data_IF_732571680844
#
_entry.id   IF_732571680844
#
_cell.length_a   1.000
_cell.length_b   1.000
_cell.length_c   1.000
_cell.angle_alpha   90.00
_cell.angle_beta   90.00
_cell.angle_gamma   90.00
#
_symmetry.space_group_name_H-M   'P 1'
#
loop_
_entity.id
_entity.type
_entity.pdbx_description
1 polymer ?
#
# COMPACT_ATOMS: atom_id res chain seq x y z
N UNK A 1 7.01 -5.04 2.62
CA UNK A 1 6.37 -3.62 3.81
C UNK A 1 4.88 -3.78 4.18
N UNK A 2 4.58 -3.44 5.44
CA UNK A 2 3.30 -3.18 5.56
C UNK A 2 3.08 -1.90 6.22
N UNK A 3 2.78 -0.87 5.63
CA UNK A 3 2.53 0.06 5.87
C UNK A 3 1.83 1.32 5.40
N UNK A 4 0.11 1.16 5.83
CA UNK A 4 -1.12 1.43 5.12
C UNK A 4 -1.93 2.83 6.01
N UNK A 5 -1.16 2.85 7.05
CA UNK A 5 -2.29 4.40 7.76
C UNK A 5 -2.75 5.88 7.12
N UNK A 6 -2.13 5.85 6.40
CA UNK A 6 -2.72 6.91 6.00
C UNK A 6 -3.64 7.13 4.49
N UNK A 7 -3.69 5.88 3.90
CA UNK A 7 -4.55 6.20 2.62
C UNK A 7 -6.35 5.50 3.11
N UNK A 8 -6.29 4.79 3.85
CA UNK A 8 -7.97 4.29 4.50
C UNK A 8 -8.52 5.10 5.31
N UNK A 9 -9.92 4.61 5.56
CA UNK A 9 -10.35 5.70 7.55
C UNK A 9 -10.53 4.50 7.95
N UNK A 10 -10.40 4.75 9.51
CA UNK A 10 -10.29 4.04 10.19
C UNK A 10 -11.31 3.86 11.05
N UNK A 11 -12.24 4.76 10.70
CA UNK A 11 -13.88 5.64 11.49
C UNK A 11 -14.50 4.18 11.49
N UNK A 12 -15.69 4.49 12.80
CA UNK A 12 -16.14 3.13 12.90
C UNK A 12 -17.37 2.76 11.90
N UNK A 13 -17.80 3.55 10.77
CA UNK A 13 -18.99 3.72 10.15
C UNK A 13 -18.81 2.60 9.07
N UNK A 14 -17.44 1.93 9.11
CA UNK A 14 -17.14 1.44 8.22
C UNK A 14 -17.57 -0.33 8.26
N UNK A 15 -17.79 -0.80 9.18
CA UNK A 15 -18.03 -2.03 9.72
C UNK A 15 -17.14 -3.16 9.75
N UNK A 16 -15.47 -2.60 9.69
CA UNK A 16 -14.19 -2.78 9.36
C UNK A 16 -14.08 -3.23 7.62
N UNK A 17 -15.00 -3.03 6.93
CA UNK A 17 -14.55 -2.94 5.76
C UNK A 17 -13.33 -1.48 5.79
N UNK A 18 -12.36 -1.73 4.68
CA UNK A 18 -11.27 -0.65 4.17
C UNK A 18 -11.94 0.49 3.20
N UNK A 19 -12.37 1.40 3.36
CA UNK A 19 -12.61 2.52 2.68
C UNK A 19 -11.71 3.69 2.58
N UNK A 20 -11.02 3.69 1.12
CA UNK A 20 -10.40 4.54 0.61
C UNK A 20 -10.44 6.02 0.88
N UNK A 21 -9.80 7.05 1.08
CA UNK A 21 -10.25 8.01 0.98
C UNK A 21 -9.93 7.93 -0.19
N UNK A 22 -11.45 9.37 -0.60
CA UNK A 22 -11.68 9.79 -1.74
C UNK A 22 -11.63 11.95 -1.74
N UNK A 23 -12.06 12.31 -2.99
CA UNK A 23 -12.11 13.33 -3.10
C UNK A 23 -14.08 13.77 -3.08
N UNK A 24 -14.55 12.63 -2.74
CA UNK A 24 -15.84 13.05 -2.64
C UNK A 24 -16.59 12.76 -0.89
N UNK A 25 -16.93 11.75 -0.62
CA UNK A 25 -17.58 11.67 0.66
C UNK A 25 -16.23 11.52 1.54
N UNK A 26 -15.50 10.53 1.32
CA UNK A 26 -14.34 9.90 2.10
C UNK A 26 -13.36 10.58 2.13
N UNK A 27 -13.34 12.35 2.39
CA UNK A 27 -12.36 12.86 2.48
C UNK A 27 -11.40 12.66 3.89
N UNK A 28 -10.47 12.88 4.14
CA UNK A 28 -9.17 12.50 5.26
C UNK A 28 -9.16 13.93 6.23
N UNK A 29 -9.99 13.39 7.16
CA UNK A 29 -10.40 14.70 8.13
C UNK A 29 -8.96 14.52 9.39
N UNK A 30 -8.31 15.31 10.25
CA UNK A 30 -6.96 14.94 10.80
C UNK A 30 -7.87 15.70 12.20
N UNK A 31 -7.56 14.55 13.45
CA UNK A 31 -7.90 14.83 14.27
C UNK A 31 -6.74 15.50 15.27
N UNK A 32 -7.36 16.85 16.32
CA UNK A 32 -6.66 17.11 17.40
C UNK A 32 -5.54 16.26 17.93
N UNK A 33 -6.03 14.68 17.50
CA UNK A 33 -4.42 13.97 18.15
C UNK A 33 -3.66 13.15 16.85
N UNK A 34 -3.84 14.21 15.69
CA UNK A 34 -2.79 13.71 14.76
C UNK A 34 -3.40 12.72 13.94
N UNK A 35 -4.39 11.44 14.38
CA UNK A 35 -4.82 10.27 13.36
C UNK A 35 -5.87 10.89 12.19
N UNK A 36 -6.47 9.89 11.13
CA UNK A 36 -7.30 10.68 10.19
C UNK A 36 -8.31 9.70 9.91
N UNK A 37 -9.30 9.86 9.69
CA UNK A 37 -10.59 9.07 9.63
C UNK A 37 -11.14 10.12 8.19
N UNK A 38 -12.31 9.58 7.85
CA UNK A 38 -12.78 10.32 6.73
C UNK A 38 -14.36 10.95 7.15
N UNK A 39 -14.15 12.22 5.88
CA UNK A 39 -15.34 13.52 6.28
C UNK A 39 -16.79 12.34 7.09
N UNK A 40 -17.26 11.48 5.98
CA UNK A 40 -18.58 11.07 6.37
C UNK A 40 -18.56 10.21 8.06
N UNK A 41 -17.36 9.68 8.33
CA UNK A 41 -17.28 9.06 9.94
C UNK A 41 -17.37 10.36 10.65
N UNK A 42 -16.70 11.22 10.45
CA UNK A 42 -16.77 12.32 11.35
C UNK A 42 -18.41 12.85 11.49
N UNK A 43 -18.85 13.63 10.13
CA UNK A 43 -20.24 14.16 9.95
C UNK A 43 -21.07 12.70 10.73
N UNK A 44 -21.30 11.74 10.38
CA UNK A 44 -22.30 11.02 11.09
C UNK A 44 -21.58 10.92 12.81
N UNK A 45 -20.58 10.76 13.06
CA UNK A 45 -20.44 10.90 14.55
C UNK A 45 -19.50 12.24 14.89
N UNK A 46 -19.75 13.50 14.90
CA UNK A 46 -18.85 14.14 15.57
C UNK A 46 -17.89 14.32 16.89
N UNK A 47 -18.83 13.24 17.83
CA UNK A 47 -17.88 13.51 18.96
C UNK A 47 -17.02 11.93 18.84
N UNK A 48 -17.01 11.24 18.37
CA UNK A 48 -16.46 9.95 18.30
C UNK A 48 -14.98 10.23 18.74
N UNK A 49 -14.63 8.84 19.26
CA UNK A 49 -13.68 8.81 20.29
C UNK A 49 -12.38 8.51 19.07
N UNK A 50 -11.34 8.77 18.93
CA UNK A 50 -10.05 8.04 18.10
C UNK A 50 -10.13 6.67 17.90
N UNK A 51 -10.12 6.07 16.39
CA UNK A 51 -10.22 4.57 16.71
C UNK A 51 -8.75 4.36 16.85
N UNK A 52 -7.95 5.37 16.98
CA UNK A 52 -6.37 4.40 17.12
C UNK A 52 -6.04 4.71 18.44
N UNK A 53 -6.18 6.11 19.10
CA UNK A 53 -5.81 6.35 20.59
C UNK A 53 -6.66 6.71 21.62
N UNK A 54 -7.73 6.35 21.06
CA UNK A 54 -9.45 6.37 21.92
C UNK A 54 -9.47 7.86 22.49
N UNK A 55 -8.61 8.72 22.47
CA UNK A 55 -8.71 10.26 22.54
C UNK A 55 -10.12 10.67 22.31
N UNK A 56 -11.25 11.53 23.32
CA UNK A 56 -12.45 11.69 23.43
C UNK A 56 -12.65 13.18 22.28
N UNK A 57 -13.81 12.84 21.48
CA UNK A 57 -13.79 14.36 20.74
C UNK A 57 -12.76 15.03 19.57
N UNK A 58 -12.33 13.95 18.96
CA UNK A 58 -10.56 13.83 18.20
C UNK A 58 -11.11 14.70 17.01
N UNK A 59 -12.28 14.38 16.41
CA UNK A 59 -12.73 14.82 15.45
C UNK A 59 -13.53 16.36 15.15
N UNK A 60 -13.71 16.60 16.10
CA UNK A 60 -15.12 17.96 16.50
C UNK A 60 -14.64 19.18 15.58
N UNK A 61 -15.57 19.53 15.10
CA UNK A 61 -15.26 20.20 14.21
C UNK A 61 -13.58 21.28 13.35
N UNK A 62 -13.18 19.54 13.10
CA UNK A 62 -12.36 19.45 12.04
C UNK A 62 -12.53 19.89 10.80
N UNK A 63 -11.79 20.61 10.00
CA UNK A 63 -11.77 20.32 8.51
C UNK A 63 -11.22 19.31 7.56
N UNK A 64 -11.77 18.93 6.12
CA UNK A 64 -11.01 18.21 5.48
C UNK A 64 -9.58 18.18 5.04
N UNK A 65 -8.46 17.62 5.43
CA UNK A 65 -7.01 17.72 5.23
C UNK A 65 -6.44 17.65 3.87
N UNK A 66 -6.73 18.58 3.28
CA UNK A 66 -6.71 18.93 1.61
C UNK A 66 -4.55 18.42 1.81
N UNK A 67 -4.08 19.07 2.37
CA UNK A 67 -3.06 18.23 2.37
C UNK A 67 -2.38 16.53 2.45
N UNK A 68 -3.20 15.99 3.21
CA UNK A 68 -3.15 14.70 3.50
C UNK A 68 -4.15 14.36 2.27
N UNK A 69 -4.83 14.64 2.06
CA UNK A 69 -5.24 14.49 0.45
C UNK A 69 -4.06 14.59 -0.54
N UNK A 70 -3.44 15.45 -1.11
CA UNK A 70 -2.30 15.47 -1.72
C UNK A 70 -1.19 14.73 -1.65
N UNK A 71 -1.09 14.81 -0.50
CA UNK A 71 0.00 13.00 0.05
C UNK A 71 0.16 12.00 -0.26
N UNK A 72 -1.26 11.60 -0.03
CA UNK A 72 -2.00 10.29 -0.67
C UNK A 72 -1.87 10.22 -2.15
N UNK A 73 -2.27 11.36 -2.97
CA UNK A 73 -1.72 11.09 -4.34
C UNK A 73 -0.27 11.14 -4.55
N UNK A 74 0.43 11.64 -3.88
CA UNK A 74 2.45 11.25 -4.11
C UNK A 74 2.16 9.96 -3.59
N UNK A 75 1.81 9.42 -2.07
CA UNK A 75 2.15 8.26 -1.66
C UNK A 75 1.22 7.04 -2.78
N UNK A 76 0.63 7.24 -3.60
CA UNK A 76 0.20 6.50 -4.57
C UNK A 76 1.30 5.33 -5.02
N UNK A 77 2.68 6.32 -5.77
CA UNK A 77 3.69 5.83 -6.13
C UNK A 77 4.53 5.02 -5.12
N UNK A 78 4.71 5.00 -3.73
CA UNK A 78 4.99 4.10 -2.46
C UNK A 78 3.66 2.99 -2.41
N UNK A 79 2.76 2.88 -2.50
CA UNK A 79 1.79 2.06 -2.62
C UNK A 79 2.15 0.92 -3.52
N UNK A 80 2.39 1.66 -5.17
CA UNK A 80 2.85 0.50 -6.49
C UNK A 80 4.08 0.02 -5.59
N UNK A 81 5.10 0.91 -5.07
CA UNK A 81 6.04 0.28 -4.70
C UNK A 81 6.28 -1.20 -3.82
N UNK A 82 5.61 -1.17 -2.58
CA UNK A 82 5.36 -1.83 -1.68
C UNK A 82 4.34 -3.30 -2.38
N UNK A 83 3.17 -2.91 -2.99
CA UNK A 83 2.66 -4.03 -3.80
C UNK A 83 3.61 -4.56 -4.33
N UNK A 84 4.46 -4.02 -5.02
CA UNK A 84 5.64 -4.91 -6.34
C UNK A 84 6.43 -5.81 -5.13
N UNK A 85 6.75 -5.15 -4.22
CA UNK A 85 8.00 -5.64 -3.14
C UNK A 85 6.89 -7.21 -2.58
N UNK A 86 5.45 -7.13 -2.21
CA UNK A 86 4.71 -7.90 -1.85
C UNK A 86 4.36 -8.69 -3.31
N UNK A 87 4.30 -8.52 -4.68
CA UNK A 87 4.19 -9.61 -5.38
C UNK A 87 5.75 -10.75 -5.69
N UNK A 88 6.48 -10.05 -5.26
CA UNK A 88 7.96 -10.60 -5.35
C UNK A 88 7.95 -12.31 -4.03
N UNK A 89 7.18 -11.69 -3.10
CA UNK A 89 6.62 -12.59 -1.68
C UNK A 89 7.93 -12.31 -1.13
N UNK A 90 8.73 -10.91 -1.22
CA UNK A 90 9.82 -10.86 -0.35
C UNK A 90 9.08 -9.63 0.85
N UNK A 91 9.55 -9.78 1.77
CA UNK A 91 9.62 -8.69 2.97
C UNK A 91 8.44 -8.59 3.61
N UNK A 92 7.44 -9.53 3.85
CA UNK A 92 5.97 -9.81 3.83
C UNK A 92 6.11 -9.86 5.68
N UNK A 93 6.95 -10.02 6.44
CA UNK A 93 7.51 -9.50 8.10
C UNK A 93 8.29 -8.48 8.39
N UNK A 94 8.33 -7.60 7.32
CA UNK A 94 8.83 -6.31 7.29
C UNK A 94 7.58 -5.29 6.76
N UNK A 95 7.85 -3.95 8.00
CA UNK A 95 6.81 -3.10 8.14
C UNK A 95 6.63 -2.12 9.02
N UNK A 96 5.83 -0.96 9.49
CA UNK A 96 5.47 -0.68 10.37
C UNK A 96 5.01 -1.37 11.77
N UNK A 97 5.11 -1.12 12.94
CA UNK A 97 4.42 -1.22 13.92
C UNK A 97 2.91 -1.01 14.14
N UNK A 98 1.92 -0.99 13.94
CA UNK A 98 0.66 -1.01 14.43
C UNK A 98 0.66 0.11 15.46
N UNK A 99 1.49 0.06 16.63
CA UNK A 99 1.16 0.81 17.63
C UNK A 99 1.87 1.93 17.49
N UNK A 100 3.58 1.66 17.36
CA UNK A 100 4.07 2.67 17.69
C UNK A 100 4.55 3.00 16.42
N UNK A 101 3.97 2.63 15.40
CA UNK A 101 5.03 3.50 13.76
C UNK A 101 6.02 3.17 13.14
N UNK A 102 6.92 2.57 14.41
CA UNK A 102 8.35 2.67 13.84
C UNK A 102 8.60 1.19 13.16
N UNK A 103 9.27 1.46 12.05
CA UNK A 103 9.93 0.80 11.02
C UNK A 103 10.25 -0.72 11.49
N UNK A 104 9.94 -1.98 11.33
CA UNK A 104 10.37 -3.28 11.99
C UNK A 104 10.58 -4.09 10.62
N UNK A 105 12.27 -4.94 10.76
CA UNK A 105 12.31 -5.92 10.18
C UNK A 105 11.56 -7.40 10.58
N UNK A 106 11.26 -7.21 11.69
CA UNK A 106 11.03 -8.55 11.91
C UNK A 106 9.08 -7.92 12.90
N UNK A 107 8.01 -8.12 12.04
CA UNK A 107 6.39 -7.81 12.73
C UNK A 107 6.35 -9.16 13.22
N UNK A 108 5.04 -8.80 14.08
CA UNK A 108 5.16 -10.17 14.95
C UNK A 108 3.21 -10.16 15.48
N UNK A 109 2.77 -11.43 15.43
CA UNK A 109 1.50 -11.53 15.73
C UNK A 109 1.23 -11.85 16.73
N UNK A 110 -0.13 -11.25 17.65
CA UNK A 110 -0.47 -12.14 18.77
C UNK A 110 -1.58 -13.11 18.60
N UNK A 111 -1.07 -14.28 18.58
CA UNK A 111 -2.22 -15.56 18.55
C UNK A 111 -3.34 -15.42 19.03
N UNK A 112 -3.67 -15.05 20.53
CA UNK A 112 -4.90 -14.71 21.41
C UNK A 112 -5.39 -13.64 21.09
N UNK A 113 -5.04 -12.70 20.43
CA UNK A 113 -5.99 -11.11 20.11
C UNK A 113 -6.42 -11.14 18.77
N UNK A 114 -5.99 -12.55 18.18
CA UNK A 114 -5.95 -12.34 16.41
C UNK A 114 -6.18 -13.84 16.04
N UNK A 115 -6.94 -14.85 16.32
CA UNK A 115 -7.30 -16.28 16.03
C UNK A 115 -7.87 -16.32 15.32
N UNK A 116 -8.76 -15.23 14.55
CA UNK A 116 -9.16 -15.37 13.74
C UNK A 116 -8.96 -15.25 11.95
N UNK A 117 -7.42 -14.31 12.15
CA UNK A 117 -6.76 -14.41 10.99
C UNK A 117 -6.03 -15.42 10.93
N UNK A 118 -5.73 -16.53 11.30
CA UNK A 118 -4.97 -17.91 10.98
C UNK A 118 -5.68 -19.09 11.17
N UNK A 119 -5.50 -20.16 10.62
CA UNK A 119 -5.83 -21.40 11.46
C UNK A 119 -4.66 -22.49 11.54
N UNK A 120 -5.11 -23.76 12.41
CA UNK A 120 -3.60 -24.65 11.98
C UNK A 120 -4.05 -25.74 11.04
N UNK A 121 -2.62 -25.70 10.18
CA UNK A 121 -2.71 -26.95 9.18
C UNK A 121 -3.15 -28.25 9.86
N UNK A 122 -4.09 -28.99 9.23
CA UNK A 122 -4.76 -30.75 9.42
C UNK A 122 -3.51 -31.57 9.76
N UNK A 123 -2.60 -30.92 8.39
CA UNK A 123 -1.29 -32.18 8.49
C UNK A 123 -0.51 -31.85 9.26
N UNK A 124 -0.55 -30.78 9.95
CA UNK A 124 1.00 -30.05 9.84
C UNK A 124 0.99 -29.16 11.56
N UNK A 125 1.89 -28.59 12.41
CA UNK A 125 1.77 -27.72 13.35
C UNK A 125 1.72 -26.43 13.03
N UNK A 126 1.75 -26.44 11.92
CA UNK A 126 1.82 -25.02 10.70
C UNK A 126 0.85 -24.44 11.09
N UNK A 127 1.02 -22.56 11.30
CA UNK A 127 -0.21 -22.23 11.09
C UNK A 127 -0.21 -21.56 10.37
N UNK A 128 -1.30 -21.37 9.10
CA UNK A 128 -1.33 -20.89 8.13
C UNK A 128 -2.52 -19.62 8.01
N UNK A 129 -1.86 -18.14 7.71
CA UNK A 129 -2.84 -17.33 7.71
C UNK A 129 -3.59 -17.26 6.58
N UNK A 130 -4.73 -16.57 6.96
CA UNK A 130 -5.48 -16.62 5.96
C UNK A 130 -6.04 -15.07 5.21
N UNK A 131 -5.32 -14.85 4.04
CA UNK A 131 -5.43 -13.82 3.25
C UNK A 131 -5.97 -14.17 1.94
N UNK A 132 -7.44 -13.80 1.33
CA UNK A 132 -7.90 -13.77 0.70
C UNK A 132 -8.03 -12.78 -0.45
N UNK A 133 -8.04 -11.56 -0.04
CA UNK A 133 -8.44 -10.65 -0.53
C UNK A 133 -7.00 -9.57 -0.07
N UNK A 134 -7.01 -7.92 -0.57
CA UNK A 134 -6.33 -6.93 -0.13
C UNK A 134 -6.51 -6.59 0.90
N UNK A 135 -7.69 -6.92 1.42
CA UNK A 135 -8.68 -5.93 2.97
C UNK A 135 -7.90 -6.79 4.25
N UNK A 136 -7.43 -8.10 3.54
CA UNK A 136 -7.33 -9.31 4.54
C UNK A 136 -5.76 -8.73 4.91
N UNK A 137 -4.83 -8.22 3.30
CA UNK A 137 -3.29 -7.95 3.54
C UNK A 137 -3.73 -6.41 5.03
N UNK A 138 -4.31 -5.81 4.79
CA UNK A 138 -4.34 -4.46 5.01
C UNK A 138 -5.40 -4.62 6.58
N UNK A 139 -6.52 -5.59 6.49
CA UNK A 139 -6.27 -6.16 8.16
C UNK A 139 -5.32 -6.06 9.14
N UNK A 140 -4.15 -7.09 8.66
CA UNK A 140 -3.32 -8.25 9.06
C UNK A 140 -2.39 -6.93 9.55
N UNK A 141 -1.64 -5.54 8.44
CA UNK A 141 -0.69 -5.08 8.44
C UNK A 141 -1.17 -4.03 9.68
N UNK A 142 -2.51 -4.33 10.40
CA UNK A 142 -3.31 -3.15 11.42
C UNK A 142 -2.90 -4.00 12.51
N UNK A 143 -2.56 -5.20 12.39
CA UNK A 143 -2.66 -5.56 13.87
C UNK A 143 -1.07 -6.63 14.23
N UNK A 144 0.17 -6.55 13.51
CA UNK A 144 1.30 -6.59 13.55
C UNK A 144 2.00 -5.25 14.50
N UNK A 145 3.05 -6.21 15.47
CA UNK A 145 3.73 -5.46 16.44
C UNK A 145 4.91 -5.22 15.82
N UNK A 146 6.04 -4.38 16.55
CA UNK A 146 7.75 -4.39 16.74
C UNK A 146 7.23 -5.57 17.68
N UNK A 147 8.88 -6.09 17.89
CA UNK A 147 9.39 -6.81 19.10
C UNK A 147 9.27 -6.03 20.60
N UNK A 148 9.32 -4.88 20.65
CA UNK A 148 9.08 -4.19 21.91
C UNK A 148 7.68 -3.92 22.19
N UNK A 149 7.24 -3.34 21.30
CA UNK A 149 5.00 -3.80 21.49
C UNK A 149 4.67 -4.61 22.12
N UNK A 150 5.15 -5.74 21.28
CA UNK A 150 4.42 -6.86 21.16
C UNK A 150 4.94 -7.82 22.75
N UNK A 151 6.26 -7.16 23.22
CA UNK A 151 6.57 -7.62 24.12
C UNK A 151 5.43 -7.27 25.83
N UNK A 152 5.99 -5.63 25.27
CA UNK A 152 4.81 -5.02 26.13
C UNK A 152 3.66 -5.48 26.53
N UNK A 153 2.66 -5.14 25.26
CA UNK A 153 1.28 -5.19 25.25
C UNK A 153 0.92 -6.35 25.39
N UNK A 154 1.35 -7.23 24.97
CA UNK A 154 0.83 -9.20 24.91
C UNK A 154 1.98 -9.75 25.36
N UNK A 155 3.15 -9.75 25.80
CA UNK A 155 3.95 -10.98 26.36
C UNK A 155 3.66 -11.08 27.90
N UNK A 156 3.58 -9.70 28.23
CA UNK A 156 3.95 -9.36 29.66
C UNK A 156 2.36 -9.58 30.32
N UNK A 157 1.45 -10.07 29.46
CA UNK A 157 0.01 -10.64 29.65
C UNK A 157 -0.43 -11.81 29.45
N UNK A 158 1.07 -12.59 29.60
CA UNK A 158 0.96 -14.24 29.23
C UNK A 158 0.44 -14.49 27.73
N UNK A 159 0.08 -13.43 26.46
CA UNK A 159 0.16 -14.14 25.35
C UNK A 159 1.08 -14.58 24.68
N UNK A 160 1.30 -15.30 23.57
CA UNK A 160 1.41 -15.82 22.81
C UNK A 160 1.88 -15.23 21.04
N UNK A 161 2.58 -14.98 21.01
CA UNK A 161 3.52 -14.17 19.96
C UNK A 161 4.18 -15.10 18.81
N UNK A 162 3.83 -14.73 17.53
CA UNK A 162 4.70 -15.13 16.49
C UNK A 162 5.06 -14.17 15.35
N UNK A 163 6.05 -14.61 14.71
CA UNK A 163 6.67 -13.45 13.76
C UNK A 163 5.85 -13.90 12.45
N UNK A 164 5.38 -12.62 11.55
CA UNK A 164 4.75 -13.13 10.46
C UNK A 164 5.41 -14.15 9.90
N UNK A 165 6.82 -13.74 9.27
CA UNK A 165 7.38 -14.78 8.59
C UNK A 165 7.05 -16.14 8.99
N UNK A 166 6.72 -16.72 10.31
CA UNK A 166 6.86 -17.70 10.86
C UNK A 166 5.36 -18.54 10.32
N UNK A 167 4.67 -17.85 9.81
CA UNK A 167 3.49 -17.95 9.18
C UNK A 167 3.31 -18.76 7.75
N UNK A 168 2.83 -19.87 7.58
CA UNK A 168 2.36 -20.75 6.65
C UNK A 168 1.55 -19.69 5.61
N UNK A 169 1.94 -19.36 4.00
CA UNK A 169 0.65 -18.92 3.41
C UNK A 169 0.80 -19.28 2.09
N UNK A 170 -0.19 -19.35 1.18
CA UNK A 170 0.10 -19.47 0.32
C UNK A 170 0.49 -18.17 -0.78
N UNK A 171 1.64 -18.11 -1.44
CA UNK A 171 2.00 -17.35 -2.11
C UNK A 171 1.92 -16.49 -3.33
N UNK A 172 1.07 -17.61 -3.80
CA UNK A 172 0.33 -17.67 -4.84
C UNK A 172 -0.49 -16.66 -4.80
N UNK A 173 -1.17 -16.83 -3.68
CA UNK A 173 -3.09 -15.64 -3.58
C UNK A 173 -2.61 -14.83 -2.59
N UNK A 174 -0.95 -14.55 -2.26
CA UNK A 174 -0.64 -12.57 -2.01
C UNK A 174 -0.32 -12.15 -3.77
N UNK A 175 0.32 -12.97 -4.14
CA UNK A 175 0.73 -12.50 -5.77
C UNK A 175 -0.43 -12.16 -6.59
N UNK A 176 -1.63 -12.74 -6.18
CA UNK A 176 -2.64 -12.79 -7.47
C UNK A 176 -3.40 -11.56 -6.78
N UNK A 177 -3.17 -11.58 -5.39
CA UNK A 177 -3.96 -10.63 -4.90
C UNK A 177 -3.24 -9.13 -4.49
N UNK A 178 -1.99 -8.92 -4.96
CA UNK A 178 -1.34 -7.76 -5.37
C UNK A 178 -1.24 -7.28 -6.62
N UNK A 179 -1.53 -8.49 -7.27
CA UNK A 179 -1.40 -8.28 -9.13
C UNK A 179 -2.64 -7.59 -9.52
N UNK A 180 -4.00 -7.99 -8.91
CA UNK A 180 -5.37 -7.18 -9.21
C UNK A 180 -5.74 -6.21 -8.49
N UNK A 181 -4.79 -5.75 -7.19
CA UNK A 181 -4.62 -4.03 -6.73
C UNK A 181 -3.15 -2.90 -8.04
N UNK A 182 -2.75 -4.02 -8.37
CA UNK A 182 -1.45 -3.28 -9.09
C UNK A 182 -2.58 -2.67 -10.27
N UNK A 183 -2.88 -4.11 -11.50
CA UNK A 183 -3.53 -3.40 -12.56
C UNK A 183 -4.80 -2.72 -11.89
N UNK A 184 -5.77 -2.63 -10.40
CA UNK A 184 -6.52 -1.86 -10.72
C UNK A 184 -6.18 -0.32 -10.38
N UNK A 185 -5.27 -0.04 -10.02
CA UNK A 185 -3.83 0.98 -9.96
C UNK A 185 -4.02 1.88 -11.60
N UNK A 186 -2.78 0.66 -12.02
CA UNK A 186 -3.01 1.08 -13.69
C UNK A 186 -3.82 1.97 -14.39
N UNK A 187 -4.91 0.82 -14.11
CA UNK A 187 -6.34 1.32 -15.09
C UNK A 187 -6.52 3.00 -14.41
N UNK A 188 -6.37 3.21 -13.32
CA UNK A 188 -6.96 4.14 -12.51
C UNK A 188 -5.99 5.38 -13.36
N UNK A 189 -4.79 4.91 -13.32
CA UNK A 189 -3.94 5.72 -14.65
C UNK A 189 -3.91 6.05 -15.94
N UNK A 190 -4.41 5.16 -16.17
CA UNK A 190 -4.48 4.73 -17.57
C UNK A 190 -5.76 5.86 -17.93
N UNK A 191 -6.88 5.44 -17.41
CA UNK A 191 -8.05 6.06 -18.14
C UNK A 191 -7.65 7.61 -17.27
N UNK A 192 -7.45 7.95 -16.46
CA UNK A 192 -6.55 9.80 -16.02
C UNK A 192 -6.34 10.57 -17.12
N UNK A 193 -5.08 9.54 -17.58
CA UNK A 193 -4.82 10.17 -19.03
C UNK A 193 -5.31 10.39 -19.94
N UNK A 194 -6.26 9.19 -20.17
CA UNK A 194 -6.93 9.37 -21.48
C UNK A 194 -7.70 10.65 -21.24
N UNK A 195 -8.44 10.79 -20.61
CA UNK A 195 -9.32 12.28 -19.93
C UNK A 195 -8.48 13.76 -20.09
N UNK A 196 -7.45 13.59 -19.56
CA UNK A 196 -5.88 14.75 -19.65
C UNK A 196 -5.95 15.11 -21.35
N UNK A 197 -6.06 13.51 -22.26
CA UNK A 197 -5.41 13.87 -23.43
C UNK A 197 -6.59 14.42 -24.06
N UNK A 198 -7.94 13.91 -23.58
CA UNK A 198 -9.38 14.47 -24.66
C UNK A 198 -9.83 15.87 -24.50
N UNK A 199 -9.02 16.16 -22.73
CA UNK A 199 -9.34 17.73 -22.43
C UNK A 199 -8.65 18.76 -23.00
N UNK A 200 -6.83 18.38 -23.45
CA UNK A 200 -5.69 18.82 -24.25
C UNK A 200 -6.07 19.20 -25.76
N UNK A 201 -6.53 18.14 -26.10
CA UNK A 201 -6.72 18.04 -28.08
C UNK A 201 -5.36 17.61 -28.24
N UNK A 202 -4.60 16.88 -27.78
CA UNK A 202 -3.33 15.96 -28.10
C UNK A 202 -3.57 14.65 -28.96
N UNK A 203 -2.47 15.33 -29.93
CA UNK A 203 -3.47 13.51 -31.07
C UNK A 203 -2.05 12.88 -30.40
N UNK A 204 -1.84 11.95 -29.89
CA UNK A 204 -0.96 11.19 -28.95
C UNK A 204 -1.11 9.85 -29.82
N UNK A 205 -0.63 8.92 -29.68
CA UNK A 205 -0.24 7.66 -30.88
C UNK A 205 -1.18 7.10 -29.93
N UNK A 206 -2.59 6.46 -30.47
CA UNK A 206 -3.31 5.93 -30.49
C UNK A 206 -2.99 4.08 -30.50
N UNK A 207 -1.76 3.88 -30.91
CA UNK A 207 -1.20 2.77 -30.69
C UNK A 207 -0.61 2.21 -29.26
N UNK A 208 -0.53 2.85 -28.67
CA UNK A 208 0.24 3.04 -27.32
C UNK A 208 -1.21 3.03 -26.22
N UNK A 209 -2.11 3.38 -26.64
CA UNK A 209 -3.79 3.12 -25.92
C UNK A 209 -4.21 1.69 -25.81
N UNK A 210 -4.39 1.59 -27.38
CA UNK A 210 -4.93 0.03 -27.90
C UNK A 210 -3.76 -0.96 -27.32
N UNK A 211 -2.75 -0.71 -27.38
CA UNK A 211 -1.59 -1.37 -26.70
C UNK A 211 -1.76 -2.13 -25.12
N UNK A 212 -1.72 -0.81 -24.00
CA UNK A 212 -2.68 -0.78 -23.01
C UNK A 212 -3.95 -1.49 -22.55
N UNK A 213 -4.90 -1.06 -23.68
CA UNK A 213 -6.04 -1.93 -22.91
C UNK A 213 -6.16 -3.30 -23.12
N UNK A 214 -5.55 -3.63 -24.25
CA UNK A 214 -5.32 -4.96 -24.47
C UNK A 214 -4.39 -5.49 -23.50
N UNK A 215 -3.19 -5.26 -23.35
CA UNK A 215 -2.23 -5.87 -22.21
C UNK A 215 -2.84 -5.70 -21.14
N UNK A 216 -3.90 -5.10 -20.63
CA UNK A 216 -4.31 -4.92 -19.88
C UNK A 216 -5.90 -5.65 -19.17
N UNK A 217 -6.85 -5.81 -20.51
CA UNK A 217 -7.59 -7.07 -20.85
C UNK A 217 -7.33 -8.16 -20.45
N UNK A 218 -5.92 -8.68 -21.26
CA UNK A 218 -5.12 -9.91 -20.84
C UNK A 218 -5.05 -10.22 -19.56
N UNK A 219 -4.28 -9.31 -18.83
CA UNK A 219 -4.08 -9.80 -17.69
C UNK A 219 -5.23 -9.75 -16.65
N UNK A 220 -6.08 -9.38 -16.77
CA UNK A 220 -7.66 -9.86 -16.01
C UNK A 220 -7.62 -10.66 -16.40
N UNK A 221 -7.89 -11.31 -17.75
CA UNK A 221 -8.18 -12.80 -17.75
C UNK A 221 -7.37 -13.70 -17.26
N UNK A 222 -5.77 -13.57 -16.99
CA UNK A 222 -5.47 -14.39 -16.67
C UNK A 222 -5.67 -14.05 -15.16
N UNK A 223 -5.88 -13.39 -14.39
CA UNK A 223 -5.98 -13.32 -13.27
C UNK A 223 -7.33 -13.49 -12.47
N UNK A 224 -8.42 -13.47 -13.84
CA UNK A 224 -9.80 -14.33 -13.13
C UNK A 224 -9.90 -16.06 -13.75
N UNK A 225 -9.12 -16.40 -14.16
CA UNK A 225 -8.73 -17.70 -14.31
C UNK A 225 -8.99 -18.64 -12.81
N UNK A 226 -9.61 -19.73 -13.02
CA UNK A 226 -10.22 -20.01 -11.54
C UNK A 226 -8.79 -20.98 -11.52
N UNK A 227 -8.20 -21.45 -10.41
CA UNK A 227 -6.85 -22.45 -10.21
C UNK A 227 -7.59 -23.55 -10.41
N UNK A 228 -7.12 -24.42 -11.57
CA UNK A 228 -7.47 -25.72 -11.53
C UNK A 228 -7.22 -26.93 -10.38
N UNK A 229 -7.57 -27.27 -9.69
CA UNK A 229 -7.45 -28.13 -8.58
C UNK A 229 -6.43 -29.40 -8.97
N UNK A 230 -6.48 -29.96 -10.20
CA UNK A 230 -5.96 -31.14 -10.86
C UNK A 230 -4.58 -30.51 -11.32
N UNK A 231 -4.12 -29.47 -11.74
CA UNK A 231 -3.08 -28.90 -12.00
C UNK A 231 -1.71 -29.78 -11.75
N UNK A 232 -0.79 -30.55 -12.42
CA UNK A 232 0.23 -31.71 -12.22
C UNK A 232 1.49 -30.12 -11.59
N UNK A 233 1.84 -30.51 -9.96
CA UNK A 233 2.59 -30.34 -10.00
C UNK A 233 2.33 -28.28 -9.36
N UNK A 234 0.81 -27.78 -10.37
CA UNK A 234 0.60 -26.87 -10.32
C UNK A 234 1.95 -25.71 -11.40
N UNK A 235 2.00 -26.45 -12.43
CA UNK A 235 2.42 -25.91 -13.47
C UNK A 235 1.86 -25.07 -14.21
N UNK A 236 0.89 -25.17 -14.54
CA UNK A 236 -0.35 -23.94 -15.34
C UNK A 236 -0.30 -22.87 -14.36
N UNK A 237 -0.38 -23.39 -13.03
CA UNK A 237 -0.46 -22.02 -12.72
C UNK A 237 0.73 -21.17 -12.15
N UNK A 238 1.89 -21.71 -12.55
CA UNK A 238 3.56 -21.28 -11.86
C UNK A 238 3.60 -20.58 -13.51
N UNK A 239 2.57 -20.89 -14.65
CA UNK A 239 3.27 -20.51 -16.17
C UNK A 239 2.21 -19.37 -15.70
N UNK A 240 1.14 -19.34 -15.21
CA UNK A 240 0.15 -17.92 -15.36
C UNK A 240 0.88 -17.04 -14.67
N UNK A 241 1.26 -17.12 -13.31
CA UNK A 241 2.11 -16.26 -12.57
C UNK A 241 3.16 -15.42 -13.49
N UNK A 242 4.09 -16.31 -14.12
CA UNK A 242 5.09 -15.79 -14.72
C UNK A 242 4.49 -14.68 -16.05
N UNK A 243 3.40 -15.08 -17.00
CA UNK A 243 3.07 -14.47 -17.58
C UNK A 243 2.36 -13.15 -17.01
N UNK A 244 1.55 -12.92 -15.67
CA UNK A 244 0.81 -12.09 -15.28
C UNK A 244 2.05 -10.81 -14.86
N UNK A 245 3.01 -11.74 -14.27
CA UNK A 245 4.50 -10.66 -13.78
C UNK A 245 5.16 -9.87 -15.03
N UNK A 246 5.02 -10.65 -16.70
CA UNK A 246 5.60 -9.98 -17.41
C UNK A 246 4.40 -9.00 -17.87
N UNK A 247 3.45 -8.89 -18.07
CA UNK A 247 2.04 -8.19 -18.52
C UNK A 247 2.55 -7.28 -17.69
N UNK A 248 2.46 -7.15 -16.50
CA UNK A 248 2.47 -5.96 -15.38
C UNK A 248 3.19 -5.16 -15.37
N UNK A 249 4.93 -5.97 -15.48
CA UNK A 249 5.40 -4.94 -16.11
C UNK A 249 6.25 -4.17 -17.20
N UNK A 250 5.37 -4.80 -17.99
CA UNK A 250 5.14 -4.17 -19.47
C UNK A 250 4.19 -3.14 -19.30
N UNK A 251 3.03 -2.99 -18.65
CA UNK A 251 1.79 -2.04 -18.71
C UNK A 251 2.54 -1.14 -17.42
N UNK A 252 3.21 -1.22 -16.18
CA UNK A 252 4.04 -0.23 -15.83
C UNK A 252 4.92 0.70 -16.16
N UNK A 253 5.55 -0.07 -17.56
CA UNK A 253 6.48 0.18 -18.45
C UNK A 253 5.90 1.35 -19.46
N UNK A 254 4.69 1.09 -20.39
CA UNK A 254 4.07 1.74 -21.36
C UNK A 254 3.22 2.49 -20.34
N UNK A 255 2.67 2.53 -19.16
CA UNK A 255 1.94 3.74 -18.78
C UNK A 255 3.08 5.13 -18.12
N UNK A 256 4.22 4.74 -17.67
CA UNK A 256 5.46 5.56 -17.22
C UNK A 256 5.50 6.46 -19.11
N UNK A 257 5.57 5.72 -20.12
CA UNK A 257 6.33 6.23 -21.16
C UNK A 257 5.13 7.10 -21.08
N UNK A 258 4.09 6.86 -20.95
CA UNK A 258 2.58 7.60 -21.93
C UNK A 258 2.31 8.75 -21.23
N UNK A 259 2.61 8.97 -19.12
CA UNK A 259 2.50 9.80 -18.71
C UNK A 259 3.81 10.57 -19.23
N UNK A 260 4.93 10.56 -19.15
CA UNK A 260 6.01 10.86 -19.57
C UNK A 260 6.00 11.58 -21.23
N UNK A 261 5.46 11.18 -21.93
CA UNK A 261 5.06 12.07 -23.06
C UNK A 261 4.00 13.45 -22.92
N UNK A 262 3.27 13.65 -22.00
CA UNK A 262 2.53 14.80 -21.54
C UNK A 262 3.50 15.55 -20.86
N UNK A 263 4.88 15.55 -20.93
CA UNK A 263 6.27 16.21 -20.08
C UNK A 263 5.18 17.35 -19.33
N UNK A 264 6.39 17.81 -18.57
CA UNK A 264 5.76 18.90 -17.27
C UNK A 264 4.51 19.78 -17.61
N UNK A 265 3.38 19.53 -17.15
CA UNK A 265 2.62 20.10 -17.14
C UNK A 265 2.43 21.65 -17.22
N UNK A 266 2.75 22.25 -18.75
CA UNK A 266 2.53 23.69 -18.92
C UNK A 266 0.84 23.99 -18.38
N UNK A 267 0.05 23.74 -17.31
CA UNK A 267 -1.12 24.42 -17.54
C UNK A 267 -1.12 25.73 -16.14
N UNK A 268 -0.32 26.44 -16.47
CA UNK A 268 0.39 27.53 -15.42
C UNK A 268 -1.03 28.48 -15.35
N UNK A 269 -2.42 28.09 -16.07
CA UNK A 269 -3.46 29.41 -15.93
C UNK A 269 -4.88 28.06 -15.73
N UNK A 270 -4.94 26.98 -15.16
CA UNK A 270 -5.82 25.96 -14.77
C UNK A 270 -5.08 26.10 -13.20
N UNK A 271 -6.31 26.68 -12.07
CA UNK A 271 -6.21 26.30 -10.84
C UNK A 271 -5.63 25.48 -10.09
N UNK A 272 -4.49 25.18 -9.69
CA UNK A 272 -3.78 24.01 -9.15
C UNK A 272 -4.50 23.13 -8.87
N UNK A 273 -5.41 22.64 -8.73
CA UNK A 273 -6.88 22.06 -8.13
C UNK A 273 -7.34 21.00 -8.63
N UNK A 274 -7.23 20.56 -9.83
CA UNK A 274 -7.04 19.49 -10.77
C UNK A 274 -6.49 18.44 -11.28
N UNK A 275 -5.22 18.67 -11.61
CA UNK A 275 -4.22 17.94 -12.24
C UNK A 275 -3.83 16.72 -11.59
N UNK A 276 -3.70 15.40 -11.30
CA UNK A 276 -3.01 15.00 -10.59
C UNK A 276 -1.25 14.20 -10.90
N UNK A 277 -1.23 14.99 -12.33
CA UNK A 277 -0.04 14.75 -12.76
C UNK A 277 0.87 16.13 -12.35
N UNK A 278 0.21 17.13 -12.06
CA UNK A 278 1.19 18.79 -11.72
C UNK A 278 1.73 18.38 -10.01
N UNK A 279 2.27 17.42 -9.17
CA UNK A 279 3.35 16.91 -8.78
C UNK A 279 4.56 17.41 -8.95
N UNK A 280 5.03 18.56 -8.75
CA UNK A 280 6.32 18.24 -9.46
C UNK A 280 7.08 17.71 -8.31
N UNK A 281 8.01 16.64 -8.17
CA UNK A 281 9.22 16.67 -7.90
C UNK A 281 9.67 17.65 -7.31
N UNK A 282 9.71 18.76 -6.18
CA UNK A 282 10.62 19.98 -5.67
C UNK A 282 11.79 19.48 -6.08
N UNK A 283 12.05 19.03 -7.34
CA UNK A 283 13.69 18.49 -7.09
C UNK A 283 14.98 19.14 -6.30
N UNK A 284 14.54 20.35 -5.87
CA UNK A 284 14.91 21.15 -4.59
C UNK A 284 14.84 19.97 -3.34
N UNK A 285 13.82 19.32 -3.29
CA UNK A 285 13.71 18.60 -1.50
C UNK A 285 14.46 17.11 -1.89
N UNK A 286 14.11 16.81 -3.56
CA UNK A 286 15.08 15.15 -3.87
C UNK A 286 16.85 16.03 -3.79
N UNK A 287 17.26 16.67 -4.31
CA UNK A 287 18.46 17.38 -3.95
C UNK A 287 19.29 17.29 -2.38
N UNK A 288 17.99 17.99 -1.69
CA UNK A 288 18.07 18.25 -0.61
C UNK A 288 17.99 16.65 0.85
N UNK A 289 17.27 15.72 0.13
CA UNK A 289 17.05 14.26 0.71
C UNK A 289 18.33 13.39 0.39
N UNK A 290 19.02 13.66 -0.87
CA UNK A 290 20.09 12.86 -1.61
C UNK A 290 21.32 13.42 -0.95
N UNK A 291 21.56 14.91 -0.88
CA UNK A 291 22.79 15.37 0.42
C UNK A 291 22.64 15.02 1.62
N UNK A 292 21.35 15.26 2.24
CA UNK A 292 21.11 14.03 3.42
C UNK A 292 21.75 12.55 3.89
N UNK A 293 21.17 12.43 2.43
CA UNK A 293 21.96 10.93 2.44
C UNK A 293 23.06 10.44 2.41
N UNK A 294 23.93 11.09 1.29
CA UNK A 294 25.13 11.21 0.90
C UNK A 294 25.60 11.67 2.15
N UNK A 295 25.56 12.77 2.75
CA UNK A 295 25.91 13.00 4.15
C UNK A 295 25.99 12.03 5.14
N UNK A 296 24.88 11.48 5.39
CA UNK A 296 24.70 9.92 6.69
C UNK A 296 25.73 8.93 5.66
N UNK A 297 25.78 8.59 4.36
CA UNK A 297 26.19 7.87 3.82
C UNK A 297 27.78 7.89 4.45
N UNK A 298 28.35 9.23 3.64
CA UNK A 298 29.95 9.43 3.84
C UNK A 298 30.39 9.49 5.66
N UNK A 299 29.25 9.92 6.56
CA UNK A 299 29.61 9.69 8.40
C UNK A 299 29.91 8.41 9.01
N UNK A 300 28.80 7.43 7.64
CA UNK A 300 28.44 6.18 8.34
C UNK A 300 30.11 5.02 7.21
N UNK A 301 30.34 5.90 6.47
CA UNK A 301 31.43 4.95 5.86
C UNK A 301 32.97 5.10 6.64
N UNK A 302 33.07 6.97 7.22
CA UNK A 302 33.85 7.35 8.16
C UNK A 302 34.43 6.69 9.48
N UNK A 303 33.06 6.26 10.01
CA UNK A 303 33.08 5.36 11.29
C UNK A 303 33.04 4.35 11.18
N UNK A 304 33.70 3.57 10.11
CA UNK A 304 34.06 2.29 9.99
C UNK A 304 35.67 1.84 9.98
N UNK A 305 36.13 2.75 10.58
CA UNK A 305 37.73 2.60 10.31
C UNK A 305 38.11 2.68 12.05
N UNK A 306 37.90 2.09 12.69
CA UNK A 306 38.38 2.79 14.06
C UNK A 306 37.72 0.58 14.96
N UNK A 307 38.82 0.19 15.05
CA UNK A 307 39.40 -1.06 15.57
C UNK A 307 38.65 -2.52 15.45
N UNK A 308 39.15 -3.37 14.90
CA UNK A 308 39.34 -4.57 15.02
C UNK A 308 41.14 -5.05 15.42
N UNK A 309 41.92 -4.78 16.74
CA UNK A 309 43.06 -5.35 16.49
C UNK A 309 42.57 -6.11 18.33
N UNK A 310 42.13 -7.35 17.84
CA UNK A 310 42.30 -8.16 19.04
C UNK A 310 42.70 -9.80 18.25
#
# INVERSE_FOLDING_TARGET
>A
MLYFPPFYCLGPNHNEEIVWFDEKLHKPVSGVCRHTVCLQCQTENPHMKCPTCHKGNSFFNQEPNYQVMLMMIKFRSGLLQMLETWWKGEEFGIGACSNCLSKSKSLRLCLECHSNLYHKDQESPALILEVESFQDLMKLSRKVFCSACAFSQHYDKGHRIKRVEDFHFDKRNIKTITAKEILAMLRLEIDHSFEIKIQTNRNEDTKIEEDLKCLEYRTSKLLDRKVDPNDPKKLRESVRHALVELHIKDLIKKTKKLIDSFGPCELADVPERQCTLCVSSDDSEETRVREILNDYVRDYKNNKTVDMVC
#
